data_IF_812295943241
#
_entry.id   IF_812295943241
#
_cell.length_a   1.000
_cell.length_b   1.000
_cell.length_c   1.000
_cell.angle_alpha   90.00
_cell.angle_beta   90.00
_cell.angle_gamma   90.00
#
_symmetry.space_group_name_H-M   'P 1'
#
loop_
_entity.id
_entity.type
_entity.pdbx_description
1 polymer ?
#
# COMPACT_ATOMS: atom_id res chain seq x y z
N UNK A 1 -45.58 -6.25 0.90
CA UNK A 1 -45.62 -6.76 2.31
C UNK A 1 -44.89 -5.44 3.14
N UNK A 2 -44.96 -4.17 2.90
CA UNK A 2 -44.79 -3.40 3.13
C UNK A 2 -45.68 -2.49 4.59
N UNK A 3 -47.12 -3.03 4.23
CA UNK A 3 -47.89 -2.83 5.05
C UNK A 3 -48.57 -3.47 6.70
N UNK A 4 -47.79 -4.61 6.79
CA UNK A 4 -47.70 -5.56 7.81
C UNK A 4 -46.78 -4.96 9.61
N UNK A 5 -45.95 -4.29 8.86
CA UNK A 5 -45.00 -3.66 10.04
C UNK A 5 -44.89 -2.65 10.82
N UNK A 6 -46.35 -1.94 10.06
CA UNK A 6 -46.69 -0.73 10.44
C UNK A 6 -47.66 -0.22 11.77
N UNK A 7 -48.49 -1.96 11.74
CA UNK A 7 -49.71 -1.89 13.04
C UNK A 7 -49.41 -2.99 14.02
N UNK A 8 -48.37 -4.00 13.89
CA UNK A 8 -48.36 -4.64 15.24
C UNK A 8 -47.16 -4.52 16.05
N UNK A 9 -45.86 -3.72 15.25
CA UNK A 9 -44.80 -3.42 15.87
C UNK A 9 -45.06 -1.97 16.86
N UNK A 10 -45.48 -1.84 17.93
CA UNK A 10 -45.62 -0.58 18.55
C UNK A 10 -43.96 0.41 18.75
N UNK A 11 -43.02 -0.35 17.78
CA UNK A 11 -42.09 0.36 18.03
C UNK A 11 -41.84 1.60 16.58
N UNK A 12 -41.27 2.97 16.55
CA UNK A 12 -41.42 3.90 15.60
C UNK A 12 -39.91 4.21 15.70
N UNK A 13 -39.13 3.55 16.10
CA UNK A 13 -37.96 3.68 16.16
C UNK A 13 -36.89 3.14 15.30
N UNK A 14 -36.08 4.11 14.59
CA UNK A 14 -35.24 3.65 13.74
C UNK A 14 -33.75 3.88 13.86
N UNK A 15 -33.14 2.93 13.76
CA UNK A 15 -31.79 2.52 14.32
C UNK A 15 -30.97 2.81 13.72
N UNK A 16 -31.01 2.96 12.08
CA UNK A 16 -30.23 3.01 10.97
C UNK A 16 -30.91 4.17 9.77
N UNK A 17 -30.05 5.18 8.94
CA UNK A 17 -30.84 6.00 7.85
C UNK A 17 -29.23 5.80 7.01
N UNK A 18 -29.43 5.30 6.45
CA UNK A 18 -28.63 5.44 4.81
C UNK A 18 -28.93 6.67 3.65
N UNK A 19 -28.24 7.79 3.53
CA UNK A 19 -28.23 8.78 2.61
C UNK A 19 -27.25 8.45 1.79
N UNK A 20 -27.37 8.42 0.35
CA UNK A 20 -26.71 8.50 -0.82
C UNK A 20 -26.38 9.92 -1.17
N UNK A 21 -25.48 10.54 -1.40
CA UNK A 21 -25.15 11.83 -1.86
C UNK A 21 -24.53 11.42 -2.99
N UNK A 22 -24.87 12.64 -4.38
CA UNK A 22 -24.78 13.02 -5.06
C UNK A 22 -22.87 12.83 -5.54
N UNK A 23 -22.56 12.31 -6.57
CA UNK A 23 -20.81 12.39 -6.46
C UNK A 23 -20.23 13.87 -6.16
N UNK A 24 -21.48 15.05 -6.72
CA UNK A 24 -20.87 16.43 -6.76
C UNK A 24 -20.81 17.11 -5.97
N UNK A 25 -21.54 16.61 -4.78
CA UNK A 25 -22.04 17.36 -3.79
C UNK A 25 -20.86 16.54 -2.72
N UNK A 26 -19.73 17.36 -1.91
CA UNK A 26 -19.35 16.75 -0.86
C UNK A 26 -20.18 16.62 0.72
N UNK A 27 -19.72 15.82 1.14
CA UNK A 27 -20.50 15.21 2.33
C UNK A 27 -20.30 16.05 3.22
N UNK A 28 -19.24 17.10 3.48
CA UNK A 28 -19.44 18.05 4.31
C UNK A 28 -20.26 19.08 4.49
N UNK A 29 -20.57 19.39 3.05
CA UNK A 29 -21.79 20.42 2.80
C UNK A 29 -23.26 19.58 3.11
N UNK A 30 -23.90 18.23 3.17
CA UNK A 30 -24.61 17.82 3.12
C UNK A 30 -24.88 17.53 4.49
N UNK A 31 -24.25 17.34 5.49
CA UNK A 31 -23.74 16.96 6.59
C UNK A 31 -25.25 17.82 7.64
N UNK A 32 -24.31 19.13 7.85
CA UNK A 32 -25.23 20.41 8.39
C UNK A 32 -26.48 20.37 7.96
N UNK A 33 -26.77 20.32 6.94
CA UNK A 33 -28.32 20.48 6.20
C UNK A 33 -28.90 19.34 6.75
N UNK A 34 -28.52 18.19 6.86
CA UNK A 34 -29.51 16.38 7.24
C UNK A 34 -29.34 16.68 8.15
N UNK A 35 -28.68 17.48 9.03
CA UNK A 35 -28.33 17.56 10.82
C UNK A 35 -29.84 18.70 11.02
N UNK A 36 -29.94 19.81 10.18
CA UNK A 36 -30.73 21.03 10.37
C UNK A 36 -31.99 19.93 9.79
N UNK A 37 -32.09 19.64 8.91
CA UNK A 37 -33.62 18.79 8.80
C UNK A 37 -33.90 17.99 10.02
N UNK A 38 -33.06 17.09 10.59
CA UNK A 38 -33.62 16.06 11.83
C UNK A 38 -33.73 16.56 12.43
N UNK A 39 -33.41 17.71 12.75
CA UNK A 39 -33.40 18.62 14.51
C UNK A 39 -34.74 19.45 14.39
N UNK A 40 -35.00 19.87 13.16
CA UNK A 40 -36.46 20.20 12.57
C UNK A 40 -37.46 19.12 12.98
N UNK A 41 -37.33 18.34 12.18
CA UNK A 41 -37.99 16.92 12.16
C UNK A 41 -38.76 16.64 13.52
N UNK A 42 -37.50 16.06 14.02
CA UNK A 42 -37.75 15.49 15.65
C UNK A 42 -37.53 16.74 16.68
N UNK A 43 -37.76 18.36 16.56
CA UNK A 43 -38.81 19.16 17.32
C UNK A 43 -36.98 19.28 18.26
N UNK A 44 -36.32 19.38 18.29
CA UNK A 44 -34.84 19.21 19.32
C UNK A 44 -34.60 20.41 19.52
N UNK A 45 -34.67 20.63 20.76
CA UNK A 45 -34.32 22.60 21.16
C UNK A 45 -33.37 22.56 21.05
N UNK A 46 -32.92 24.31 20.65
CA UNK A 46 -31.38 23.94 20.63
C UNK A 46 -30.51 23.99 21.43
N UNK A 47 -30.70 23.84 23.00
CA UNK A 47 -30.28 23.34 23.77
C UNK A 47 -30.66 22.22 25.02
N UNK A 48 -30.70 21.29 23.60
CA UNK A 48 -30.67 20.17 24.07
C UNK A 48 -29.96 19.12 22.66
N UNK A 49 -29.08 18.09 23.35
CA UNK A 49 -27.89 17.52 22.96
C UNK A 49 -29.05 16.68 21.90
N UNK A 50 -28.66 16.33 20.54
CA UNK A 50 -28.95 15.44 19.72
C UNK A 50 -29.45 13.83 19.82
N UNK A 51 -30.30 13.21 19.52
CA UNK A 51 -30.17 11.79 20.05
C UNK A 51 -29.97 11.09 18.66
N UNK A 52 -29.11 11.81 17.82
CA UNK A 52 -28.96 10.93 16.55
C UNK A 52 -27.41 11.10 16.58
N UNK A 53 -26.98 10.28 15.91
CA UNK A 53 -25.37 10.44 15.16
C UNK A 53 -25.06 10.62 13.83
N UNK A 54 -24.81 11.01 12.83
CA UNK A 54 -24.56 11.64 11.48
C UNK A 54 -22.99 11.10 11.38
N UNK A 55 -23.02 10.06 10.67
CA UNK A 55 -21.15 9.30 10.32
C UNK A 55 -21.23 9.26 8.88
N UNK A 56 -20.08 10.06 8.55
CA UNK A 56 -19.67 9.96 7.30
C UNK A 56 -18.61 8.38 7.05
N UNK A 57 -19.24 7.95 6.26
CA UNK A 57 -18.34 6.74 5.31
C UNK A 57 -17.19 7.36 4.45
N UNK A 58 -17.45 8.57 4.01
CA UNK A 58 -16.04 8.36 3.19
C UNK A 58 -14.72 9.12 3.81
N UNK A 59 -15.33 10.13 5.25
CA UNK A 59 -14.04 9.87 6.39
C UNK A 59 -13.37 8.21 6.87
N UNK A 60 -14.01 7.82 6.83
CA UNK A 60 -14.02 6.54 7.02
C UNK A 60 -13.09 5.66 6.07
N UNK A 61 -13.18 6.10 5.23
CA UNK A 61 -12.48 5.25 3.94
C UNK A 61 -11.05 5.92 3.72
N UNK A 62 -11.80 7.31 3.99
CA UNK A 62 -10.29 8.01 3.99
C UNK A 62 -9.14 7.95 4.89
N UNK A 63 -9.68 7.49 6.04
CA UNK A 63 -8.78 7.23 7.00
C UNK A 63 -8.14 5.61 6.83
N UNK A 64 -9.31 4.77 6.42
CA UNK A 64 -7.84 3.56 6.13
C UNK A 64 -7.26 3.28 5.01
N UNK A 65 -7.80 4.75 3.71
CA UNK A 65 -6.39 4.73 2.56
C UNK A 65 -5.69 5.31 3.28
N UNK A 66 -5.56 6.54 4.40
CA UNK A 66 -4.58 6.91 4.65
C UNK A 66 -3.40 6.07 5.42
N UNK A 67 -4.63 5.08 6.41
CA UNK A 67 -3.38 4.34 7.07
C UNK A 67 -2.44 3.09 6.17
N UNK A 68 -3.54 2.40 4.86
CA UNK A 68 -2.80 1.86 4.09
C UNK A 68 -1.48 2.58 3.65
N UNK A 69 -1.55 3.54 3.27
CA UNK A 69 -0.87 4.13 2.35
C UNK A 69 0.96 4.71 3.08
N UNK A 70 0.46 4.54 4.48
CA UNK A 70 1.55 4.82 5.38
C UNK A 70 2.10 3.49 5.58
N UNK A 71 1.49 2.72 5.75
CA UNK A 71 1.99 1.54 5.60
C UNK A 71 2.73 0.59 4.64
N UNK A 72 2.13 1.05 3.20
CA UNK A 72 3.08 0.97 2.30
C UNK A 72 4.18 1.59 2.16
N UNK A 73 3.95 2.51 2.27
CA UNK A 73 5.20 3.82 2.63
C UNK A 73 6.51 3.19 3.55
N UNK A 74 6.14 2.83 4.42
CA UNK A 74 6.87 2.13 5.89
C UNK A 74 7.83 0.78 5.20
N UNK A 75 6.73 -0.13 4.29
CA UNK A 75 7.52 -1.60 4.05
C UNK A 75 7.97 -1.14 2.71
N UNK A 76 7.98 0.08 1.86
CA UNK A 76 8.73 0.15 0.61
C UNK A 76 10.18 0.83 1.06
N UNK A 77 9.59 1.82 2.16
CA UNK A 77 11.52 2.31 2.75
C UNK A 77 12.03 0.89 3.13
N UNK A 78 11.78 -0.14 3.93
CA UNK A 78 12.25 -1.23 4.62
C UNK A 78 12.70 -2.12 3.44
N UNK A 79 11.81 -2.22 2.27
CA UNK A 79 12.50 -3.03 0.58
C UNK A 79 13.48 -2.35 0.45
N UNK A 80 13.60 -0.94 0.45
CA UNK A 80 14.12 -0.16 -0.16
C UNK A 80 15.87 -0.15 0.60
N UNK A 81 15.72 0.08 1.94
CA UNK A 81 17.11 -0.33 2.63
C UNK A 81 17.39 -2.24 2.69
N UNK A 82 16.57 -2.75 2.13
CA UNK A 82 17.20 -4.64 1.99
C UNK A 82 18.12 -4.23 0.73
N UNK A 83 17.15 -3.68 -0.38
CA UNK A 83 17.66 -3.86 -1.53
C UNK A 83 19.36 -2.89 -1.75
N UNK A 84 19.14 -1.94 -1.06
CA UNK A 84 20.38 -1.28 -0.41
C UNK A 84 22.09 -2.26 -0.24
N UNK A 85 21.48 -2.90 1.21
CA UNK A 85 22.12 -3.55 1.75
C UNK A 85 22.38 -5.03 0.65
N UNK A 86 21.97 -5.68 0.20
CA UNK A 86 22.10 -6.37 -0.75
C UNK A 86 23.14 -5.71 -1.92
N UNK A 87 23.20 -5.08 -2.25
CA UNK A 87 23.45 -4.26 -3.08
C UNK A 87 25.02 -4.55 -2.71
N UNK A 88 25.19 -3.82 -1.64
CA UNK A 88 26.88 -3.76 -0.66
C UNK A 88 27.10 -5.33 -0.68
N UNK A 89 26.52 -6.06 -0.31
CA UNK A 89 26.62 -7.97 -0.65
C UNK A 89 27.25 -7.65 -1.85
N UNK A 90 26.37 -7.92 -3.13
CA UNK A 90 27.30 -8.31 -4.33
C UNK A 90 28.57 -7.23 -4.55
N UNK A 91 28.63 -5.95 -4.33
CA UNK A 91 30.12 -5.07 -4.43
C UNK A 91 30.96 -6.22 -3.76
N UNK A 92 30.95 -6.61 -2.42
CA UNK A 92 31.90 -7.27 -1.49
C UNK A 92 32.32 -8.88 -2.28
N UNK A 93 31.58 -9.30 -2.69
CA UNK A 93 31.59 -10.58 -3.79
C UNK A 93 32.34 -10.15 -4.79
N UNK A 94 31.86 -9.02 -5.26
CA UNK A 94 32.70 -8.95 -6.75
C UNK A 94 33.51 -8.10 -6.19
N UNK A 95 33.80 -7.58 -5.22
CA UNK A 95 35.47 -6.96 -5.07
C UNK A 95 36.87 -8.18 -4.63
N UNK A 96 35.94 -9.47 -3.92
CA UNK A 96 37.01 -10.08 -3.59
C UNK A 96 37.19 -11.05 -5.02
N UNK A 97 36.35 -11.46 -5.81
CA UNK A 97 36.11 -12.26 -6.87
C UNK A 97 37.00 -11.46 -8.14
N UNK A 98 37.37 -10.43 -8.22
CA UNK A 98 38.21 -9.22 -9.18
C UNK A 98 39.43 -9.37 -8.65
N UNK A 99 39.94 -9.48 -6.63
CA UNK A 99 41.11 -9.97 -6.53
C UNK A 99 41.66 -10.78 -6.46
N UNK A 100 40.69 -12.24 -6.37
CA UNK A 100 41.31 -13.50 -6.57
C UNK A 100 42.32 -13.07 -8.15
N UNK A 101 41.45 -12.68 -9.29
CA UNK A 101 42.08 -12.96 -10.63
C UNK A 101 42.39 -11.30 -10.83
N UNK A 102 43.28 -11.03 -10.00
CA UNK A 102 44.16 -9.49 -10.60
C UNK A 102 45.06 -10.36 -11.49
N UNK A 103 45.97 -11.29 -10.84
CA UNK A 103 46.88 -11.87 -11.26
C UNK A 103 46.51 -11.84 -13.14
N UNK A 104 45.36 -12.56 -13.37
CA UNK A 104 45.16 -13.19 -14.55
C UNK A 104 45.19 -11.60 -15.85
N UNK A 105 44.15 -10.78 -14.94
CA UNK A 105 43.50 -9.49 -16.01
C UNK A 105 44.83 -8.62 -15.83
N UNK A 106 46.05 -8.64 -15.22
CA UNK A 106 47.03 -8.12 -15.52
C UNK A 106 48.03 -8.69 -16.42
N UNK A 107 47.91 -10.42 -16.58
CA UNK A 107 48.70 -10.23 -17.81
C UNK A 107 47.98 -10.38 -18.98
N UNK A 108 46.40 -10.13 -18.60
CA UNK A 108 45.98 -10.18 -20.36
C UNK A 108 46.17 -8.48 -20.39
N UNK A 109 46.55 -7.29 -20.01
CA UNK A 109 46.53 -5.59 -20.04
C UNK A 109 47.66 -5.68 -20.48
N UNK A 110 48.47 -6.78 -20.38
CA UNK A 110 49.94 -6.47 -20.50
C UNK A 110 50.42 -7.03 -21.94
N UNK A 111 49.80 -8.18 -22.35
CA UNK A 111 49.58 -8.38 -23.97
C UNK A 111 48.50 -7.58 -24.79
N UNK A 112 48.17 -6.80 -23.97
CA UNK A 112 47.66 -5.45 -25.21
C UNK A 112 46.04 -5.37 -24.81
N UNK A 113 44.98 -6.19 -24.17
CA UNK A 113 43.58 -6.37 -23.91
C UNK A 113 43.39 -4.77 -23.97
N UNK A 114 42.24 -4.68 -24.64
CA UNK A 114 41.75 -2.90 -23.42
C UNK A 114 41.02 -3.21 -22.30
N UNK A 115 41.19 -2.28 -21.43
CA UNK A 115 40.84 -2.05 -19.93
C UNK A 115 39.37 -1.68 -20.00
N UNK A 116 38.18 -1.57 -21.16
CA UNK A 116 37.34 -1.48 -21.39
C UNK A 116 36.57 -2.88 -21.64
N UNK A 117 36.76 -3.65 -22.05
CA UNK A 117 36.36 -5.15 -22.45
C UNK A 117 36.33 -5.85 -20.66
N UNK A 118 37.46 -5.58 -19.73
CA UNK A 118 37.95 -6.26 -18.04
C UNK A 118 36.51 -5.58 -17.72
N UNK A 119 36.30 -3.75 -18.03
CA UNK A 119 35.30 -3.42 -16.75
C UNK A 119 33.71 -3.86 -17.69
N UNK A 120 32.93 -4.04 -18.38
CA UNK A 120 32.58 -4.57 -19.61
C UNK A 120 31.84 -6.03 -18.50
N UNK A 121 33.12 -7.06 -18.92
CA UNK A 121 32.90 -8.21 -18.39
C UNK A 121 32.14 -8.24 -16.94
N UNK A 122 32.69 -7.47 -16.14
CA UNK A 122 32.41 -7.14 -14.67
C UNK A 122 31.14 -6.94 -14.08
N UNK A 123 31.12 -5.68 -14.98
CA UNK A 123 29.45 -5.33 -15.06
C UNK A 123 28.29 -6.07 -15.52
N UNK A 124 28.50 -6.28 -16.63
CA UNK A 124 27.65 -7.41 -17.02
C UNK A 124 27.39 -8.50 -16.27
N UNK A 125 28.51 -9.69 -15.36
CA UNK A 125 28.40 -10.58 -14.16
C UNK A 125 27.49 -9.85 -13.35
N UNK A 126 27.81 -8.39 -12.59
CA UNK A 126 26.95 -8.11 -11.55
C UNK A 126 25.53 -8.13 -11.93
N UNK A 127 26.15 -6.88 -12.92
CA UNK A 127 23.83 -7.12 -13.58
C UNK A 127 23.22 -8.33 -13.73
N UNK A 128 24.03 -9.32 -14.55
CA UNK A 128 23.08 -10.26 -14.50
C UNK A 128 22.75 -11.16 -13.10
N UNK A 129 23.88 -11.07 -12.60
CA UNK A 129 23.52 -11.35 -11.14
C UNK A 129 22.44 -10.74 -9.99
N UNK A 130 22.49 -9.66 -10.70
CA UNK A 130 21.55 -8.65 -9.74
C UNK A 130 19.98 -9.02 -10.47
N UNK A 131 19.61 -8.86 -11.77
CA UNK A 131 18.78 -9.06 -12.29
C UNK A 131 17.93 -10.61 -12.01
N UNK A 132 19.00 -12.02 -11.56
CA UNK A 132 18.72 -13.17 -11.45
C UNK A 132 18.12 -13.10 -10.52
N UNK A 133 19.01 -12.33 -9.10
CA UNK A 133 18.06 -12.00 -8.21
C UNK A 133 16.59 -11.52 -7.53
N UNK A 134 16.52 -10.24 -8.49
CA UNK A 134 15.26 -9.60 -8.56
C UNK A 134 14.21 -10.42 -9.40
N UNK A 135 14.44 -11.52 -10.36
CA UNK A 135 13.74 -12.35 -10.63
C UNK A 135 12.97 -13.12 -9.90
N UNK A 136 14.37 -13.95 -9.22
CA UNK A 136 13.79 -14.65 -8.12
C UNK A 136 12.96 -14.84 -7.13
N UNK A 137 13.97 -13.38 -6.64
CA UNK A 137 13.05 -12.47 -5.48
C UNK A 137 11.68 -12.13 -5.96
N UNK A 138 11.34 -11.75 -6.85
CA UNK A 138 9.96 -11.34 -7.30
C UNK A 138 8.83 -12.97 -7.34
N UNK A 139 9.36 -13.72 -7.96
CA UNK A 139 8.89 -14.83 -8.31
C UNK A 139 8.53 -15.54 -6.91
N UNK A 140 9.15 -15.36 -5.61
CA UNK A 140 9.21 -16.13 -4.48
C UNK A 140 8.17 -15.33 -3.65
N UNK A 141 8.33 -13.95 -3.84
CA UNK A 141 7.54 -12.66 -3.34
C UNK A 141 5.85 -13.20 -3.82
N UNK A 142 5.67 -13.28 -4.72
CA UNK A 142 4.26 -13.55 -5.65
C UNK A 142 4.04 -14.91 -5.13
N UNK A 143 4.74 -16.02 -4.98
CA UNK A 143 4.11 -17.38 -4.67
C UNK A 143 4.22 -17.13 -3.26
N UNK A 144 4.64 -16.68 -2.72
CA UNK A 144 4.35 -16.28 -0.75
C UNK A 144 3.27 -15.69 -1.14
N UNK A 145 2.84 -14.86 -1.41
CA UNK A 145 1.41 -13.62 -1.50
C UNK A 145 0.59 -14.55 -1.91
N UNK A 146 0.52 -15.20 -2.98
CA UNK A 146 -0.78 -16.11 -3.73
C UNK A 146 -0.77 -17.11 -2.87
N UNK A 147 0.09 -17.72 -2.11
CA UNK A 147 -0.34 -18.85 -1.18
C UNK A 147 -1.14 -18.91 0.40
N UNK A 148 -0.42 -17.18 0.53
CA UNK A 148 -1.29 -16.84 1.84
C UNK A 148 -2.73 -16.06 1.66
N UNK A 149 -3.08 -15.77 0.56
CA UNK A 149 -3.97 -15.56 -0.30
C UNK A 149 -5.26 -16.70 0.29
N UNK A 150 -5.07 -17.78 -0.52
CA UNK A 150 -5.77 -18.80 -0.75
C UNK A 150 -5.86 -19.64 0.95
N UNK A 151 -4.98 -19.52 1.80
CA UNK A 151 -4.96 -19.58 3.18
C UNK A 151 -5.95 -18.78 3.66
N UNK A 152 -6.13 -17.55 3.44
CA UNK A 152 -6.87 -16.44 4.13
C UNK A 152 -8.23 -16.51 3.79
N UNK A 153 -8.54 -17.21 2.30
CA UNK A 153 -10.02 -16.99 1.82
C UNK A 153 -10.62 -18.56 2.29
#
# INVERSE_FOLDING_TARGET
>A
LHAYQRRIAGNRDIDNIYIAADDRTPTSELQPRVEDILRDTRRITPDRDPDFAIRDMTQIADAMTSATTTMTGMLGAVAGVSLLVGGIGIMNIMLVSVTERTREIGIRLAIGAHEKHILIQFLVEATVLSLLGGIIGILIGLSLAGLTSMALT
#
